data_IF_880099897093
#
_entry.id   IF_880099897093
#
_cell.length_a   1.000
_cell.length_b   1.000
_cell.length_c   1.000
_cell.angle_alpha   90.00
_cell.angle_beta   90.00
_cell.angle_gamma   90.00
#
_symmetry.space_group_name_H-M   'P 1'
#
loop_
_entity.id
_entity.type
_entity.pdbx_description
1 polymer ?
#
# COMPACT_ATOMS: atom_id res chain seq x y z
N UNK A 1 23.43 -20.32 -30.80
CA UNK A 1 22.56 -19.40 -31.17
C UNK A 1 21.18 -20.02 -30.87
N UNK A 2 20.06 -19.10 -30.24
CA UNK A 2 18.60 -18.73 -29.82
C UNK A 2 18.66 -20.41 -29.09
N UNK A 3 18.47 -19.83 -28.03
CA UNK A 3 17.24 -20.16 -26.79
C UNK A 3 16.35 -19.64 -26.96
N UNK A 4 15.01 -20.50 -27.12
CA UNK A 4 13.71 -20.59 -27.24
C UNK A 4 12.90 -21.46 -26.47
N UNK A 5 12.56 -21.39 -25.02
CA UNK A 5 12.38 -21.86 -24.21
C UNK A 5 10.43 -21.02 -24.30
N UNK A 6 9.77 -21.73 -24.29
CA UNK A 6 8.38 -21.05 -24.43
C UNK A 6 7.95 -20.63 -23.17
N UNK A 7 7.47 -19.45 -23.21
CA UNK A 7 6.04 -19.27 -21.75
C UNK A 7 6.49 -19.20 -20.90
N UNK A 8 6.67 -18.56 -19.56
CA UNK A 8 5.92 -17.03 -18.68
C UNK A 8 6.80 -16.16 -17.89
N UNK A 9 6.70 -15.21 -18.65
CA UNK A 9 7.18 -14.04 -17.75
C UNK A 9 6.34 -13.52 -17.13
N UNK A 10 6.46 -15.05 -15.46
CA UNK A 10 6.19 -14.33 -14.60
C UNK A 10 6.37 -12.75 -13.92
N UNK A 11 6.05 -11.83 -13.91
CA UNK A 11 5.91 -10.93 -13.52
C UNK A 11 6.57 -10.59 -11.76
N UNK A 12 6.70 -11.91 -11.47
CA UNK A 12 7.41 -11.74 -9.55
C UNK A 12 8.49 -11.43 -9.85
N UNK A 13 9.74 -11.90 -10.68
CA UNK A 13 10.35 -12.14 -10.59
C UNK A 13 11.60 -10.64 -10.60
N UNK A 14 10.73 -9.49 -10.46
CA UNK A 14 11.64 -8.00 -10.63
C UNK A 14 11.29 -7.42 -9.27
N UNK A 15 10.57 -8.13 -7.99
CA UNK A 15 10.44 -7.53 -6.44
C UNK A 15 11.43 -8.54 -6.00
N UNK A 16 12.35 -9.39 -6.28
CA UNK A 16 12.69 -10.42 -5.46
C UNK A 16 14.02 -9.55 -5.24
N UNK A 17 14.95 -8.82 -5.28
CA UNK A 17 16.32 -8.12 -4.90
C UNK A 17 16.20 -7.61 -3.55
N UNK A 18 15.28 -7.66 -2.98
CA UNK A 18 15.33 -6.40 -1.53
C UNK A 18 14.77 -8.15 -0.53
N UNK A 19 15.54 -8.55 0.27
CA UNK A 19 15.46 -9.83 0.85
C UNK A 19 15.48 -8.85 2.22
N UNK A 20 14.42 -8.10 2.72
CA UNK A 20 14.27 -7.73 3.77
C UNK A 20 14.11 -9.03 4.74
N UNK A 21 14.17 -8.87 6.33
CA UNK A 21 13.34 -9.79 7.36
C UNK A 21 12.28 -9.75 7.20
N UNK A 22 11.43 -10.68 6.75
CA UNK A 22 10.22 -10.75 6.58
C UNK A 22 9.27 -9.87 5.61
N UNK A 23 9.23 -10.41 4.40
CA UNK A 23 8.72 -9.33 3.22
C UNK A 23 7.91 -8.78 3.69
N UNK A 24 7.43 -6.92 2.93
CA UNK A 24 6.73 -6.34 3.55
C UNK A 24 5.14 -6.72 4.15
N UNK A 25 4.98 -7.42 3.00
CA UNK A 25 3.57 -7.97 2.79
C UNK A 25 2.98 -8.59 3.47
N UNK A 26 4.20 -10.05 3.71
CA UNK A 26 3.96 -10.95 5.17
C UNK A 26 3.85 -10.55 6.08
N UNK A 27 4.56 -9.39 6.69
CA UNK A 27 4.18 -8.47 7.71
C UNK A 27 2.50 -8.07 7.73
N UNK A 28 2.22 -7.17 6.48
CA UNK A 28 0.86 -6.70 6.37
C UNK A 28 0.21 -7.87 6.64
N UNK A 29 0.07 -9.14 6.48
CA UNK A 29 -1.11 -10.20 6.27
C UNK A 29 -1.34 -10.23 7.84
N UNK A 30 -0.02 -10.28 8.51
CA UNK A 30 0.49 -10.90 9.86
C UNK A 30 -0.73 -10.19 11.03
N UNK A 31 -0.07 -8.49 10.67
CA UNK A 31 -0.64 -7.63 10.94
C UNK A 31 -2.18 -7.31 11.07
N UNK A 32 -2.52 -7.99 9.74
CA UNK A 32 -4.47 -8.25 9.32
C UNK A 32 -4.80 -6.54 9.00
N UNK A 33 -3.73 -5.62 9.15
CA UNK A 33 -3.89 -4.39 8.28
C UNK A 33 -2.97 -3.26 7.44
N UNK A 34 -3.29 -2.58 6.75
CA UNK A 34 -2.37 -1.83 6.14
C UNK A 34 -2.06 -0.28 6.92
N UNK A 35 -0.66 -0.17 7.27
CA UNK A 35 -0.61 1.59 7.88
C UNK A 35 -0.22 2.22 6.97
N UNK A 36 -1.53 3.52 6.74
CA UNK A 36 -1.42 4.72 5.98
C UNK A 36 -0.94 5.43 6.46
N UNK A 37 0.21 6.43 5.76
CA UNK A 37 0.57 7.87 5.84
C UNK A 37 -0.18 8.49 5.53
N UNK A 38 -0.82 9.49 5.85
CA UNK A 38 -1.71 10.51 5.13
C UNK A 38 -1.06 12.11 5.41
N UNK A 39 -1.11 12.36 4.34
CA UNK A 39 -0.52 13.88 4.60
C UNK A 39 -1.37 15.12 4.48
N UNK A 40 -1.17 15.20 6.00
CA UNK A 40 -2.75 16.67 6.27
C UNK A 40 -2.00 18.10 5.70
N UNK A 41 -0.90 17.95 5.21
CA UNK A 41 -0.64 19.65 4.93
C UNK A 41 -1.11 20.27 3.67
N UNK A 42 -1.74 19.17 2.67
CA UNK A 42 -2.22 19.37 1.05
C UNK A 42 -3.13 18.77 0.82
N UNK A 43 -4.24 19.61 1.22
CA UNK A 43 -5.95 19.52 1.25
C UNK A 43 -5.94 18.15 -0.01
N UNK A 44 -5.38 18.04 -1.12
CA UNK A 44 -5.77 17.24 -2.37
C UNK A 44 -5.00 16.16 -2.18
N UNK A 45 -4.41 15.79 -0.89
CA UNK A 45 -3.65 13.99 -0.93
C UNK A 45 -4.34 13.57 0.33
N UNK A 46 -5.04 13.96 1.44
CA UNK A 46 -5.57 13.56 2.35
C UNK A 46 -6.50 14.63 3.15
N UNK A 47 -7.48 14.59 3.87
CA UNK A 47 -8.07 15.81 3.95
C UNK A 47 -9.32 14.76 5.26
N UNK A 48 -9.32 15.43 6.26
CA UNK A 48 -10.61 14.78 7.15
C UNK A 48 -12.13 15.74 6.81
N UNK A 49 -13.37 14.55 5.99
CA UNK A 49 -14.74 15.48 5.92
C UNK A 49 -15.11 15.62 7.21
N UNK A 50 -16.23 16.42 7.52
CA UNK A 50 -17.02 16.84 8.16
C UNK A 50 -17.33 15.40 9.45
N UNK A 51 -17.43 14.57 8.62
CA UNK A 51 -18.27 13.18 9.54
C UNK A 51 -16.77 12.39 10.01
N UNK A 52 -15.94 12.98 9.94
CA UNK A 52 -14.23 12.53 10.49
C UNK A 52 -13.85 11.44 9.54
N UNK A 53 -14.65 11.17 8.50
CA UNK A 53 -13.94 10.28 7.61
C UNK A 53 -12.73 10.69 6.88
N UNK A 54 -11.24 10.12 6.60
CA UNK A 54 -10.39 10.24 5.86
C UNK A 54 -11.12 10.73 4.01
N UNK A 55 -10.71 11.34 3.69
CA UNK A 55 -10.68 11.40 2.48
C UNK A 55 -9.66 11.75 1.37
N UNK A 56 -9.18 11.66 -0.15
CA UNK A 56 -7.90 12.04 -0.71
C UNK A 56 -7.72 10.88 -1.66
N UNK A 57 -6.38 10.99 -1.76
CA UNK A 57 -5.60 10.35 -2.91
C UNK A 57 -5.36 9.42 -2.16
N UNK A 58 -4.25 9.72 -1.05
CA UNK A 58 -3.50 8.68 -0.10
C UNK A 58 -4.66 7.37 0.34
N UNK A 59 -5.55 7.96 0.40
CA UNK A 59 -6.65 7.32 1.24
C UNK A 59 -7.47 6.12 0.41
N UNK A 60 -8.02 6.79 -0.77
CA UNK A 60 -7.80 5.68 -1.98
C UNK A 60 -7.23 4.53 -2.23
N UNK A 61 -5.86 5.07 -2.36
CA UNK A 61 -4.64 4.19 -2.86
C UNK A 61 -4.59 3.40 -1.63
N UNK A 62 -4.64 3.92 -0.31
CA UNK A 62 -4.66 2.73 0.47
C UNK A 62 -5.53 1.85 0.50
N UNK A 63 -6.89 2.17 0.11
CA UNK A 63 -7.87 1.29 0.26
C UNK A 63 -7.79 0.33 -0.41
N UNK A 64 -7.02 0.89 -1.79
CA UNK A 64 -6.65 -0.31 -3.02
C UNK A 64 -6.27 -1.50 -2.61
N UNK A 65 -5.05 -0.89 -2.04
CA UNK A 65 -3.65 -1.57 -2.26
C UNK A 65 -4.45 -2.99 -0.71
N UNK A 66 -5.75 -2.11 0.09
CA UNK A 66 -5.63 -3.33 1.42
C UNK A 66 -6.94 -3.72 0.87
N UNK A 67 -7.52 -3.63 -0.49
CA UNK A 67 -8.37 -4.56 -0.94
C UNK A 67 -7.55 -5.26 -1.80
N UNK A 68 -6.50 -5.07 -2.23
CA UNK A 68 -5.74 -6.08 -3.47
C UNK A 68 -4.62 -6.94 -2.15
N UNK A 69 -4.14 -6.71 -1.81
CA UNK A 69 -3.92 -7.54 -0.51
C UNK A 69 -4.26 -8.10 0.82
N UNK A 70 -5.17 -7.96 1.61
CA UNK A 70 -6.04 -8.41 2.75
C UNK A 70 -7.68 -8.52 2.30
N UNK A 71 -7.68 -8.11 0.63
CA UNK A 71 -9.47 -8.74 0.28
C UNK A 71 -10.64 -8.03 1.10
N UNK A 72 -9.91 -6.48 1.96
CA UNK A 72 -10.91 -5.60 2.73
C UNK A 72 -10.43 -4.03 2.59
N UNK A 73 -11.21 -3.11 2.35
CA UNK A 73 -11.04 -1.60 1.73
C UNK A 73 -10.94 -1.09 3.07
N UNK A 74 -11.54 -1.69 4.26
CA UNK A 74 -11.85 -1.24 5.78
C UNK A 74 -10.46 -1.67 6.34
N UNK A 75 -9.58 -2.47 6.18
CA UNK A 75 -8.49 -3.10 6.61
C UNK A 75 -7.39 -1.43 6.41
N UNK A 76 -7.36 -0.84 6.92
CA UNK A 76 -6.34 0.62 7.15
C UNK A 76 -6.26 0.98 8.06
N UNK A 77 -5.25 1.45 8.76
CA UNK A 77 -5.11 2.65 9.52
C UNK A 77 -4.47 3.50 9.33
N UNK A 78 -5.27 4.80 9.38
CA UNK A 78 -4.40 6.20 9.01
C UNK A 78 -3.73 6.92 9.85
N UNK A 79 -2.21 7.29 9.73
CA UNK A 79 -1.54 7.90 10.73
C UNK A 79 -1.56 9.45 10.18
N UNK A 80 -1.97 10.37 10.47
CA UNK A 80 -1.49 11.71 9.61
C UNK A 80 -0.08 12.12 10.11
N UNK A 81 0.64 11.96 9.16
CA UNK A 81 2.04 12.55 8.87
C UNK A 81 1.66 14.11 8.47
N UNK A 82 2.46 14.74 9.69
CA UNK A 82 3.14 16.56 9.44
C UNK A 82 4.38 16.25 8.54
N UNK A 83 4.40 17.39 7.54
CA UNK A 83 5.67 17.08 7.26
C UNK A 83 6.31 18.50 8.44
N UNK A 84 7.31 17.18 9.38
CA UNK A 84 8.00 18.89 10.20
C UNK A 84 9.81 18.65 9.62
N UNK A 85 10.24 19.78 9.18
CA UNK A 85 11.49 19.69 8.79
C UNK A 85 12.38 19.28 10.05
#
# INVERSE_FOLDING_TARGET
MILTTPNTHTVAEDLRSKTLPTSVLELVKKKGFIQCGVNTGAAAFSSLNDKGEWTGFDVDFCRAVAAATLGDTNKVKYTPLTAKE
#
